data_IF_123797913943
#
_entry.id   IF_123797913943
#
_cell.length_a   1.000
_cell.length_b   1.000
_cell.length_c   1.000
_cell.angle_alpha   90.00
_cell.angle_beta   90.00
_cell.angle_gamma   90.00
#
_symmetry.space_group_name_H-M   'P 1'
#
loop_
_entity.id
_entity.type
_entity.pdbx_description
1 polymer ?
#
# COMPACT_ATOMS: atom_id res chain seq x y z
N UNK A 1 21.61 49.58 10.20
CA UNK A 1 21.66 49.40 8.94
C UNK A 1 22.87 48.43 8.79
N UNK A 2 22.54 46.82 8.38
CA UNK A 2 23.00 45.50 8.25
C UNK A 2 21.98 44.73 9.72
N UNK A 3 21.40 43.66 8.85
CA UNK A 3 21.57 42.77 7.84
C UNK A 3 20.67 41.88 7.62
N UNK A 4 19.38 41.73 6.98
CA UNK A 4 18.26 41.37 6.93
C UNK A 4 18.34 39.99 6.08
N UNK A 5 19.56 39.02 6.38
CA UNK A 5 19.62 38.11 5.29
C UNK A 5 20.03 36.98 5.61
N UNK A 6 19.55 36.52 7.17
CA UNK A 6 19.87 35.08 7.45
C UNK A 6 18.09 34.25 7.52
N UNK A 7 17.53 34.50 7.21
CA UNK A 7 16.11 33.84 7.31
C UNK A 7 15.81 32.98 5.82
N UNK A 8 16.84 33.21 4.69
CA UNK A 8 16.20 32.26 3.38
C UNK A 8 16.54 31.11 3.58
N UNK A 9 18.21 31.10 4.15
CA UNK A 9 18.63 29.51 3.80
C UNK A 9 18.20 28.46 5.14
N UNK A 10 17.23 28.77 5.87
CA UNK A 10 16.44 27.88 6.62
C UNK A 10 14.85 27.42 6.22
N UNK A 11 14.71 28.18 5.20
CA UNK A 11 13.27 27.63 4.76
C UNK A 11 14.52 26.41 3.21
N UNK A 12 14.87 27.06 2.83
CA UNK A 12 15.44 25.62 1.93
C UNK A 12 15.75 24.46 2.58
N UNK A 13 16.42 24.18 3.45
CA UNK A 13 16.38 22.86 4.54
C UNK A 13 15.63 22.43 4.38
N UNK A 14 14.51 22.99 4.76
CA UNK A 14 12.92 22.21 4.95
C UNK A 14 12.28 21.91 3.61
N UNK A 15 12.35 22.50 3.11
CA UNK A 15 11.92 21.73 1.63
C UNK A 15 12.57 20.79 0.96
N UNK A 16 13.78 20.91 1.35
CA UNK A 16 15.15 19.35 0.90
C UNK A 16 14.42 17.93 1.45
N UNK A 17 13.92 18.52 2.54
CA UNK A 17 13.50 17.24 3.79
C UNK A 17 12.18 16.98 4.10
N UNK A 18 11.15 17.72 3.40
CA UNK A 18 9.82 17.78 3.05
C UNK A 18 9.61 17.07 1.40
N UNK A 19 10.13 16.15 1.42
CA UNK A 19 9.57 15.64 0.14
C UNK A 19 8.40 14.79 0.58
N UNK A 20 7.59 15.75 0.01
CA UNK A 20 6.05 14.83 0.38
C UNK A 20 6.19 13.66 -0.69
N UNK A 21 6.33 12.48 -0.05
CA UNK A 21 5.81 10.94 -0.68
C UNK A 21 4.60 10.76 -1.21
N UNK A 22 4.33 11.34 -2.41
CA UNK A 22 2.78 10.73 -2.88
C UNK A 22 2.94 8.97 -2.43
N UNK A 23 1.58 9.06 -1.29
CA UNK A 23 1.11 7.70 -0.78
C UNK A 23 0.70 6.93 -2.49
N UNK A 24 1.31 5.96 -3.15
CA UNK A 24 1.00 5.13 -4.25
C UNK A 24 -0.08 3.80 -3.43
N UNK A 25 -1.55 4.32 -3.78
CA UNK A 25 -2.39 3.46 -3.24
C UNK A 25 -3.50 2.97 -4.49
N UNK A 26 -3.26 1.99 -4.62
CA UNK A 26 -4.32 1.23 -5.90
C UNK A 26 -5.34 0.38 -4.81
N UNK A 27 -6.12 -0.49 -5.40
CA UNK A 27 -6.74 -0.99 -4.65
C UNK A 27 -7.76 -2.14 -5.89
N UNK A 28 -8.32 -3.43 -5.18
CA UNK A 28 -9.24 -3.90 -6.27
C UNK A 28 -10.56 -4.27 -5.73
N UNK A 29 -11.58 -4.66 -6.47
CA UNK A 29 -13.11 -5.04 -6.01
C UNK A 29 -13.08 -6.52 -5.50
N UNK A 30 -13.83 -6.74 -4.11
CA UNK A 30 -14.16 -8.33 -3.99
C UNK A 30 -15.34 -8.25 -3.36
N UNK A 31 -15.66 -9.19 -3.30
CA UNK A 31 -17.18 -9.70 -3.21
C UNK A 31 -18.00 -8.76 -1.83
N UNK A 32 -19.36 -8.15 -2.35
CA UNK A 32 -19.58 -7.35 -1.20
C UNK A 32 -18.31 -5.81 -0.89
N UNK A 33 -17.29 -6.26 -1.37
CA UNK A 33 -16.27 -5.17 -0.87
C UNK A 33 -15.17 -4.79 -1.42
N UNK A 34 -14.21 -4.43 -0.93
CA UNK A 34 -13.25 -3.28 -1.41
C UNK A 34 -12.06 -3.86 -1.05
N UNK A 35 -10.96 -4.05 -1.72
CA UNK A 35 -9.43 -4.25 -1.01
C UNK A 35 -8.42 -2.85 -1.81
N UNK A 36 -7.62 -2.21 -0.37
CA UNK A 36 -6.72 -1.41 -0.69
C UNK A 36 -5.35 -1.45 -0.78
N UNK A 37 -4.39 -1.02 -1.28
CA UNK A 37 -3.07 -1.43 -1.19
C UNK A 37 -1.99 -0.61 -0.98
N UNK A 38 -0.88 -0.56 -0.07
CA UNK A 38 -0.02 0.49 -0.18
C UNK A 38 1.34 -0.17 -0.22
N UNK A 39 2.39 0.19 -0.75
CA UNK A 39 3.68 -0.42 -0.95
C UNK A 39 3.90 -0.68 0.71
N UNK A 40 3.26 -0.88 1.72
CA UNK A 40 4.09 -0.86 2.98
C UNK A 40 2.62 -1.94 3.64
N UNK A 41 1.67 -2.33 3.15
CA UNK A 41 0.33 -2.24 3.51
C UNK A 41 -0.81 -2.62 2.86
N UNK A 42 -1.92 -3.60 3.17
CA UNK A 42 -3.25 -3.71 2.56
C UNK A 42 -3.81 -4.14 3.54
N UNK A 43 -5.86 -3.15 3.31
CA UNK A 43 -6.48 -3.41 3.98
C UNK A 43 -7.64 -4.09 2.98
N UNK A 44 -8.92 -4.68 3.46
CA UNK A 44 -9.59 -5.66 2.82
C UNK A 44 -10.59 -4.95 3.64
N UNK A 45 -12.13 -4.72 3.14
CA UNK A 45 -13.30 -4.29 3.86
C UNK A 45 -14.94 -4.99 3.39
N UNK A 46 -15.08 -5.80 3.71
CA UNK A 46 -16.48 -6.39 2.97
C UNK A 46 -17.87 -5.53 4.29
N UNK A 47 -19.35 -5.87 3.41
CA UNK A 47 -19.97 -5.75 3.81
C UNK A 47 -20.55 -7.03 4.09
N UNK A 48 -21.54 -7.65 5.72
CA UNK A 48 -22.20 -8.51 5.64
C UNK A 48 -24.10 -8.22 5.26
N UNK A 49 -24.11 -9.20 5.38
CA UNK A 49 -26.14 -9.62 4.86
C UNK A 49 -26.87 -8.94 5.81
N UNK A 50 -26.53 -8.61 7.32
CA UNK A 50 -26.38 -8.11 8.16
C UNK A 50 -26.38 -6.22 8.37
N UNK A 51 -25.69 -6.21 7.33
CA UNK A 51 -25.54 -4.51 7.09
C UNK A 51 -24.39 -3.94 7.98
N UNK A 52 -23.35 -4.83 8.76
CA UNK A 52 -22.18 -5.09 9.47
C UNK A 52 -21.18 -4.68 8.54
N UNK A 53 -20.10 -4.40 9.19
CA UNK A 53 -18.47 -4.33 8.11
C UNK A 53 -17.32 -5.14 8.78
N UNK A 54 -16.69 -6.24 7.87
CA UNK A 54 -15.81 -6.81 8.45
C UNK A 54 -14.47 -6.32 8.11
N UNK A 55 -13.26 -6.00 8.37
CA UNK A 55 -12.16 -5.63 7.97
C UNK A 55 -10.74 -6.38 8.55
N UNK A 56 -9.94 -6.66 7.53
CA UNK A 56 -8.44 -7.13 7.63
C UNK A 56 -7.86 -6.19 7.11
N UNK A 57 -7.01 -6.56 7.91
CA UNK A 57 -5.34 -5.40 7.47
C UNK A 57 -4.03 -6.03 7.86
N UNK A 58 -3.30 -6.07 6.68
CA UNK A 58 -1.79 -6.70 7.64
C UNK A 58 -0.74 -6.15 6.53
N UNK A 59 0.47 -5.96 7.08
CA UNK A 59 1.67 -5.56 6.47
C UNK A 59 2.18 -6.37 5.74
N UNK A 60 2.54 -5.55 4.53
CA UNK A 60 3.32 -6.28 3.36
C UNK A 60 4.60 -6.39 3.43
N UNK A 61 5.52 -7.16 3.03
CA UNK A 61 7.08 -6.83 2.90
C UNK A 61 7.07 -6.51 2.12
N UNK A 62 8.53 -6.06 1.59
CA UNK A 62 8.79 -5.68 0.18
C UNK A 62 10.25 -6.85 0.53
N UNK A 63 9.94 -7.96 -1.11
CA UNK A 63 10.73 -8.38 -1.46
C UNK A 63 11.77 -8.47 -2.30
N UNK A 64 11.75 -7.05 -2.43
CA UNK A 64 13.22 -6.24 -3.02
C UNK A 64 13.84 -6.18 -1.60
N UNK A 65 13.52 -5.50 -0.25
CA UNK A 65 14.32 -5.50 0.23
C UNK A 65 14.71 -6.85 1.23
N UNK A 66 14.33 -7.95 0.45
CA UNK A 66 14.98 -9.02 1.29
C UNK A 66 15.99 -9.52 0.04
N UNK A 67 15.68 -9.73 -1.20
CA UNK A 67 16.73 -10.31 -2.15
C UNK A 67 17.34 -8.91 -3.02
N UNK A 68 18.55 -8.61 -2.99
CA UNK A 68 19.23 -8.01 -4.03
C UNK A 68 19.35 -7.97 -5.62
N UNK A 69 18.89 -9.71 -5.70
CA UNK A 69 19.05 -10.06 -6.87
C UNK A 69 17.75 -9.93 -7.62
N UNK A 70 16.46 -9.74 -6.75
CA UNK A 70 15.24 -9.00 -7.34
C UNK A 70 15.65 -7.94 -8.20
N UNK A 71 16.46 -6.88 -8.15
CA UNK A 71 16.80 -5.68 -8.52
C UNK A 71 16.39 -5.33 -10.14
N UNK A 72 16.85 -6.45 -10.51
CA UNK A 72 16.50 -6.98 -12.16
C UNK A 72 15.37 -6.60 -12.70
N UNK A 73 15.08 -6.18 -13.62
CA UNK A 73 13.67 -4.86 -14.18
C UNK A 73 12.48 -6.58 -14.65
N UNK A 74 13.33 -7.59 -15.01
CA UNK A 74 12.38 -8.65 -15.48
C UNK A 74 12.34 -9.30 -14.28
N UNK A 75 13.00 -10.01 -13.18
CA UNK A 75 13.00 -10.64 -12.03
C UNK A 75 11.82 -9.31 -11.22
N UNK A 76 12.08 -8.03 -10.86
CA UNK A 76 11.80 -7.20 -10.39
C UNK A 76 9.86 -7.47 -10.83
N UNK A 77 9.77 -7.44 -11.69
CA UNK A 77 8.27 -7.14 -12.64
C UNK A 77 7.86 -8.54 -11.97
N UNK A 78 8.27 -9.65 -12.26
CA UNK A 78 8.13 -11.27 -11.99
C UNK A 78 7.71 -11.32 -10.61
N UNK A 79 8.40 -11.11 -9.77
CA UNK A 79 7.93 -11.09 -8.38
C UNK A 79 7.09 -9.96 -7.80
N UNK A 80 6.61 -8.95 -8.28
CA UNK A 80 5.57 -7.99 -8.55
C UNK A 80 4.49 -8.75 -8.53
N UNK A 81 4.45 -9.03 -9.70
CA UNK A 81 3.46 -9.56 -10.09
C UNK A 81 2.41 -10.80 -9.05
N UNK A 82 3.80 -11.80 -9.01
CA UNK A 82 3.06 -13.00 -8.47
C UNK A 82 2.61 -12.77 -6.96
N UNK A 83 3.41 -11.47 -6.22
CA UNK A 83 2.69 -11.14 -4.81
C UNK A 83 1.69 -10.15 -5.11
N UNK A 84 1.11 -9.69 -6.18
CA UNK A 84 0.15 -9.38 -6.30
C UNK A 84 -1.29 -9.78 -6.37
N UNK A 85 -0.94 -10.96 -7.59
CA UNK A 85 -1.99 -12.17 -7.64
C UNK A 85 -2.16 -12.70 -6.34
N UNK A 86 -0.90 -13.26 -6.08
CA UNK A 86 -0.67 -13.78 -4.45
C UNK A 86 -2.10 -12.93 -3.51
N UNK A 87 -1.98 -11.31 -3.19
CA UNK A 87 -2.67 -10.59 -2.46
C UNK A 87 -4.20 -10.96 -3.42
N UNK A 88 -4.04 -10.27 -4.52
CA UNK A 88 -5.79 -10.68 -5.27
C UNK A 88 -6.64 -12.34 -4.67
N UNK A 89 -5.72 -13.11 -4.91
CA UNK A 89 -5.98 -14.22 -4.51
C UNK A 89 -6.71 -14.56 -3.04
N UNK A 90 -6.02 -14.06 -2.03
CA UNK A 90 -6.24 -14.05 -0.37
C UNK A 90 -7.36 -13.30 0.03
N UNK A 91 -7.44 -11.34 -0.98
CA UNK A 91 -8.41 -10.63 -1.07
C UNK A 91 -9.96 -11.62 -1.25
N UNK A 92 -9.85 -12.11 -2.81
CA UNK A 92 -11.22 -12.79 -2.89
C UNK A 92 -11.70 -13.93 -1.70
N UNK A 93 -10.99 -14.96 -1.48
CA UNK A 93 -11.01 -16.21 -0.66
C UNK A 93 -11.03 -15.83 1.02
N UNK A 94 -10.80 -14.31 1.29
CA UNK A 94 -11.57 -13.33 2.41
C UNK A 94 -12.85 -13.28 2.03
N UNK A 95 -13.47 -12.53 1.24
CA UNK A 95 -14.23 -11.99 1.03
C UNK A 95 -15.59 -13.05 0.64
N UNK A 96 -14.81 -14.04 0.21
CA UNK A 96 -16.15 -15.31 -0.58
C UNK A 96 -16.70 -16.08 0.67
N UNK A 97 -15.15 -16.42 2.15
CA UNK A 97 -15.43 -16.95 3.07
C UNK A 97 -16.89 -16.01 4.15
N UNK A 98 -16.47 -14.59 3.89
CA UNK A 98 -17.33 -13.76 4.66
C UNK A 98 -18.88 -14.38 4.09
N UNK A 99 -18.98 -13.93 2.54
CA UNK A 99 -20.45 -14.31 2.06
C UNK A 99 -20.71 -15.46 2.05
N UNK A 100 -19.90 -16.85 2.37
CA UNK A 100 -20.65 -17.91 2.64
C UNK A 100 -21.12 -17.71 4.28
N UNK A 101 -20.25 -17.32 5.25
CA UNK A 101 -20.81 -17.31 6.57
C UNK A 101 -22.08 -16.35 6.56
N UNK A 102 -22.78 -15.83 5.48
CA UNK A 102 -23.71 -14.48 6.11
C UNK A 102 -25.13 -15.76 5.59
#
# INVERSE_FOLDING_TARGET
MKSATTTRKLRFLHTVFAMERDLIVGGQAVMEGVMMRTPSAYAIACRRSDGSIVTTAESLPKWSDQYKWLDTPVLRGGATLIQSMALGVKALNFSARIYEED
#
